data_IF_278849491104
#
_entry.id   IF_278849491104
#
_cell.length_a   1.000
_cell.length_b   1.000
_cell.length_c   1.000
_cell.angle_alpha   90.00
_cell.angle_beta   90.00
_cell.angle_gamma   90.00
#
_symmetry.space_group_name_H-M   'P 1'
#
loop_
_entity.id
_entity.type
_entity.pdbx_description
1 polymer ?
#
# COMPACT_ATOMS: atom_id res chain seq x y z
N UNK A 1 -28.47 13.97 8.93
CA UNK A 1 -27.24 14.21 8.44
C UNK A 1 -26.68 12.56 7.98
N UNK A 2 -25.91 12.50 6.82
CA UNK A 2 -25.36 10.92 6.79
C UNK A 2 -24.11 11.10 7.79
N UNK A 3 -23.57 10.04 8.14
CA UNK A 3 -22.52 9.70 8.83
C UNK A 3 -21.03 10.38 7.51
N UNK A 4 -20.43 11.37 8.54
CA UNK A 4 -19.35 11.67 7.64
C UNK A 4 -18.26 10.67 6.92
N UNK A 5 -17.46 10.60 6.10
CA UNK A 5 -16.86 10.14 5.29
C UNK A 5 -15.79 9.99 6.13
N UNK A 6 -14.96 8.08 6.45
CA UNK A 6 -13.80 8.50 6.14
C UNK A 6 -13.34 6.92 5.02
N UNK A 7 -12.00 7.45 4.64
CA UNK A 7 -10.99 6.67 4.12
C UNK A 7 -9.97 5.63 4.94
N UNK A 8 -10.24 4.75 4.57
CA UNK A 8 -8.62 3.81 5.15
C UNK A 8 -8.03 3.18 3.82
N UNK A 9 -6.21 3.88 3.89
CA UNK A 9 -5.74 3.43 3.16
C UNK A 9 -4.69 2.81 3.50
N UNK A 10 -4.68 1.35 3.23
CA UNK A 10 -3.40 0.58 3.64
C UNK A 10 -2.17 0.91 2.96
N UNK A 11 -0.70 -0.22 4.22
CA UNK A 11 0.32 0.06 3.37
C UNK A 11 0.68 -0.89 2.46
N UNK A 12 1.99 -0.46 1.56
CA UNK A 12 2.83 -1.37 0.98
C UNK A 12 2.56 -2.83 1.59
N UNK A 13 2.43 -3.86 0.59
CA UNK A 13 2.26 -5.14 0.58
C UNK A 13 1.06 -5.40 1.41
N UNK A 14 0.43 -4.84 1.81
CA UNK A 14 -1.02 -5.03 2.67
C UNK A 14 -2.23 -5.09 1.54
N UNK A 15 -3.58 -5.02 2.44
CA UNK A 15 -4.79 -5.05 1.38
C UNK A 15 -5.87 -4.51 2.55
N UNK A 16 -6.97 -4.09 1.82
CA UNK A 16 -8.15 -3.28 2.67
C UNK A 16 -8.56 -4.04 4.06
N UNK A 17 -8.50 -5.26 3.79
CA UNK A 17 -9.37 -6.03 4.73
C UNK A 17 -8.16 -6.29 6.10
N UNK A 18 -7.00 -5.32 5.59
CA UNK A 18 -5.95 -5.29 7.33
C UNK A 18 -6.87 -3.99 7.76
N UNK A 19 -7.73 -3.34 7.74
CA UNK A 19 -8.52 -2.31 8.37
C UNK A 19 -9.81 -2.66 9.03
N UNK A 20 -9.96 -3.93 8.74
CA UNK A 20 -11.22 -4.77 9.40
C UNK A 20 -11.88 -4.39 10.58
N UNK A 21 -10.80 -4.74 11.52
CA UNK A 21 -11.14 -4.70 13.07
C UNK A 21 -11.36 -3.16 13.46
N UNK A 22 -10.52 -2.20 13.23
CA UNK A 22 -10.41 -0.52 12.81
C UNK A 22 -11.96 0.18 12.40
N UNK A 23 -12.00 -0.55 10.98
CA UNK A 23 -13.60 -0.33 10.68
C UNK A 23 -14.81 -0.77 10.89
N UNK A 24 -14.89 -1.65 11.84
CA UNK A 24 -16.02 -2.07 12.71
C UNK A 24 -16.23 -1.04 13.53
N UNK A 25 -15.31 -0.48 14.16
CA UNK A 25 -15.05 0.23 15.49
C UNK A 25 -15.55 1.83 14.94
N UNK A 26 -15.27 2.23 13.81
CA UNK A 26 -15.06 3.62 13.20
C UNK A 26 -16.55 3.98 12.82
N UNK A 27 -16.69 2.63 11.84
CA UNK A 27 -18.45 2.31 11.50
C UNK A 27 -19.74 2.61 11.92
N UNK A 28 -19.31 3.14 13.42
CA UNK A 28 -20.43 3.59 14.29
C UNK A 28 -20.45 4.90 14.33
N UNK A 29 -19.19 5.96 13.93
CA UNK A 29 -19.69 7.15 13.63
C UNK A 29 -19.46 7.64 12.20
N UNK A 30 -18.48 6.66 11.30
CA UNK A 30 -18.00 7.17 9.76
C UNK A 30 -19.34 6.34 9.09
N UNK A 31 -19.28 6.65 8.26
CA UNK A 31 -19.10 6.09 6.77
C UNK A 31 -17.51 5.96 6.16
N UNK A 32 -17.45 4.17 6.15
CA UNK A 32 -16.02 4.17 6.27
C UNK A 32 -15.85 3.33 4.91
N UNK A 33 -14.58 3.23 3.64
CA UNK A 33 -13.98 3.30 2.93
C UNK A 33 -13.09 2.74 2.99
N UNK A 34 -12.52 1.47 2.62
CA UNK A 34 -11.11 0.58 2.81
C UNK A 34 -10.82 0.72 1.15
N UNK A 35 -10.25 0.93 0.13
CA UNK A 35 -9.78 0.53 -1.04
C UNK A 35 -8.74 -0.54 -1.15
N UNK A 36 -8.28 -1.02 -1.84
CA UNK A 36 -7.13 -1.93 -2.22
C UNK A 36 -6.23 -0.60 -3.06
N UNK A 37 -5.51 -0.81 -2.74
CA UNK A 37 -4.64 0.21 -3.84
C UNK A 37 -4.08 -0.70 -4.90
N UNK A 38 -3.56 -0.01 -5.84
CA UNK A 38 -3.57 -0.36 -7.36
C UNK A 38 -1.97 -1.83 -6.62
N UNK A 39 -2.29 -2.84 -7.43
CA UNK A 39 -1.44 -3.45 -7.27
C UNK A 39 -1.66 -4.17 -6.35
N UNK A 40 -2.54 -4.26 -5.34
CA UNK A 40 -2.61 -4.75 -4.02
C UNK A 40 -4.11 -5.77 -4.14
N UNK A 41 -4.13 -6.51 -3.21
CA UNK A 41 -5.84 -6.91 -3.04
C UNK A 41 -6.33 -7.31 -4.16
N UNK A 42 -7.61 -7.11 -4.31
CA UNK A 42 -8.31 -7.39 -5.61
C UNK A 42 -7.94 -6.28 -6.89
N UNK A 43 -7.37 -5.29 -6.30
CA UNK A 43 -7.18 -4.10 -7.13
C UNK A 43 -6.19 -4.62 -8.82
N UNK A 44 -6.36 -3.99 -9.72
CA UNK A 44 -5.56 -4.20 -10.73
C UNK A 44 -4.10 -4.23 -10.35
N UNK A 45 -3.42 -4.73 -11.20
CA UNK A 45 -1.95 -4.70 -11.24
C UNK A 45 -1.41 -3.45 -12.09
N UNK A 46 -0.48 -2.76 -12.25
CA UNK A 46 0.43 -1.95 -13.40
C UNK A 46 0.95 -3.20 -14.52
N UNK A 47 0.56 -2.94 -15.51
CA UNK A 47 0.78 -3.98 -16.63
C UNK A 47 2.10 -3.56 -16.97
N UNK A 48 2.82 -2.60 -16.46
CA UNK A 48 4.65 -2.25 -16.88
C UNK A 48 5.36 -2.80 -15.82
N UNK A 49 4.59 -3.10 -14.28
CA UNK A 49 4.80 -2.84 -13.16
C UNK A 49 5.67 -1.77 -12.48
N UNK A 50 5.04 -0.53 -13.24
CA UNK A 50 5.48 0.75 -12.30
C UNK A 50 4.48 1.07 -11.23
N UNK A 51 5.58 1.38 -10.14
CA UNK A 51 3.84 2.18 -8.47
C UNK A 51 4.72 3.33 -8.38
N UNK A 52 4.54 4.49 -9.37
CA UNK A 52 5.12 5.79 -8.73
C UNK A 52 4.22 6.06 -7.82
N UNK A 53 4.83 7.12 -6.95
CA UNK A 53 3.80 7.81 -6.00
C UNK A 53 2.96 8.46 -6.55
N UNK A 54 2.81 9.03 -7.79
CA UNK A 54 2.04 9.95 -8.32
C UNK A 54 0.60 9.26 -8.54
N UNK A 55 0.80 7.98 -9.57
CA UNK A 55 -0.42 7.18 -9.55
C UNK A 55 -1.35 7.25 -8.08
N UNK A 56 -0.68 6.47 -7.28
CA UNK A 56 -1.32 6.23 -5.91
C UNK A 56 -2.29 7.50 -5.69
N UNK A 57 -1.71 8.47 -5.32
CA UNK A 57 -2.34 9.82 -5.43
C UNK A 57 -3.30 10.44 -6.29
N UNK A 58 -3.17 9.98 -7.33
CA UNK A 58 -4.28 9.97 -8.45
C UNK A 58 -5.03 9.05 -8.11
N UNK A 59 -5.13 7.61 -7.55
CA UNK A 59 -6.39 6.60 -7.28
C UNK A 59 -6.89 7.59 -6.34
N UNK A 60 -6.15 7.80 -5.53
CA UNK A 60 -7.27 8.46 -4.03
C UNK A 60 -8.22 9.94 -5.08
N UNK A 61 -7.22 10.91 -5.44
CA UNK A 61 -8.27 11.80 -6.38
C UNK A 61 -9.63 11.55 -6.85
N UNK A 62 -9.00 10.10 -8.00
CA UNK A 62 -10.15 9.98 -8.81
C UNK A 62 -11.41 9.19 -7.39
N UNK A 63 -11.11 8.47 -6.41
CA UNK A 63 -11.68 7.92 -5.75
C UNK A 63 -12.64 8.84 -4.83
N UNK A 64 -12.36 9.83 -4.52
CA UNK A 64 -12.48 11.50 -3.90
C UNK A 64 -13.41 11.79 -4.68
N UNK A 65 -13.03 11.78 -5.71
CA UNK A 65 -14.29 12.55 -6.72
C UNK A 65 -15.14 11.75 -7.19
N UNK A 66 -15.10 10.44 -7.65
CA UNK A 66 -16.53 9.57 -7.25
C UNK A 66 -17.03 9.47 -6.38
N UNK A 67 -16.43 10.06 -5.10
CA UNK A 67 -17.76 9.68 -4.00
C UNK A 67 -18.68 10.45 -3.90
N UNK A 68 -17.96 11.90 -4.10
CA UNK A 68 -18.67 13.36 -4.34
C UNK A 68 -19.28 13.58 -2.57
N UNK A 69 -18.55 13.51 -1.79
CA UNK A 69 -18.88 13.84 -0.37
C UNK A 69 -17.59 15.02 -0.08
N UNK A 70 -16.87 15.25 -0.08
CA UNK A 70 -15.72 16.37 0.03
C UNK A 70 -16.20 16.97 0.88
N UNK A 71 -15.57 18.00 2.18
CA UNK A 71 -14.27 17.29 2.83
C UNK A 71 -14.87 15.79 3.44
N UNK A 72 -13.21 14.86 3.29
CA UNK A 72 -13.49 13.67 3.62
C UNK A 72 -12.56 13.75 4.59
N UNK A 73 -12.50 12.63 5.72
CA UNK A 73 -11.26 12.47 6.70
C UNK A 73 -10.74 11.20 6.24
N UNK A 74 -9.13 11.48 6.21
CA UNK A 74 -8.39 9.76 5.91
C UNK A 74 -7.55 9.70 6.70
N UNK A 75 -7.30 8.07 7.04
CA UNK A 75 -6.47 7.51 7.80
C UNK A 75 -5.77 6.35 6.80
N UNK A 76 -4.00 7.00 7.16
CA UNK A 76 -3.45 5.46 6.28
C UNK A 76 -2.30 5.88 6.84
N UNK A 77 -2.05 4.61 6.73
CA UNK A 77 -0.99 3.62 7.43
C UNK A 77 0.23 3.50 6.34
N UNK A 78 1.63 3.44 6.41
CA UNK A 78 3.04 3.30 5.93
C UNK A 78 2.45 4.76 4.72
N UNK A 79 3.00 3.36 3.53
CA UNK A 79 2.92 3.58 2.17
C UNK A 79 0.85 4.78 2.09
N UNK A 80 0.15 4.27 2.37
CA UNK A 80 -1.38 5.26 2.64
C UNK A 80 -1.40 5.98 3.45
N UNK A 81 -0.22 6.42 4.61
CA UNK A 81 -0.03 7.90 4.61
C UNK A 81 0.73 9.33 4.17
N UNK A 82 1.91 8.00 3.50
CA UNK A 82 2.48 8.58 2.55
C UNK A 82 1.57 9.49 1.10
N UNK A 83 0.79 8.64 0.60
CA UNK A 83 -0.33 9.08 -0.24
C UNK A 83 -1.23 9.94 0.25
N UNK A 84 -1.59 9.93 1.22
CA UNK A 84 -2.93 10.43 2.41
C UNK A 84 -2.39 12.15 2.54
N UNK A 85 -0.87 12.21 3.01
CA UNK A 85 -0.10 13.45 2.90
C UNK A 85 -0.01 14.23 1.76
N UNK A 86 0.32 13.73 0.83
CA UNK A 86 0.72 14.35 -0.57
C UNK A 86 -1.10 14.70 -1.36
N UNK A 87 -1.92 13.64 -1.18
CA UNK A 87 -3.38 14.31 -1.49
C UNK A 87 -3.77 15.43 -0.41
N UNK A 88 -3.35 15.72 0.25
CA UNK A 88 -3.59 16.60 1.79
C UNK A 88 -3.01 18.39 0.91
N UNK A 89 -1.96 17.85 0.83
CA UNK A 89 -1.10 18.58 0.34
C UNK A 89 -1.27 19.55 -1.08
N UNK A 90 -2.07 18.59 -2.07
CA UNK A 90 -2.43 19.09 -3.29
C UNK A 90 -4.03 19.53 -3.40
N UNK A 91 -5.02 18.89 -2.54
CA UNK A 91 -6.19 19.54 -2.40
C UNK A 91 -6.89 19.50 -0.38
N UNK A 92 -6.21 20.86 -0.30
CA UNK A 92 -6.69 21.40 0.85
C UNK A 92 -8.13 20.80 1.72
N UNK A 93 -8.77 21.70 0.28
CA UNK A 93 -10.18 22.15 0.28
C UNK A 93 -10.95 20.08 0.89
N UNK A 94 -10.15 19.57 0.00
CA UNK A 94 -11.16 18.30 0.18
C UNK A 94 -11.11 17.19 1.26
N UNK A 95 -9.95 18.08 2.21
CA UNK A 95 -9.84 17.06 3.46
C UNK A 95 -10.20 17.63 4.44
N UNK A 96 -11.15 17.08 5.34
CA UNK A 96 -11.54 17.70 6.56
C UNK A 96 -10.11 17.38 7.76
N UNK A 97 -9.83 16.02 7.78
CA UNK A 97 -8.71 15.20 8.68
C UNK A 97 -7.76 14.15 8.07
N UNK A 98 -6.76 14.11 8.47
CA UNK A 98 -5.90 13.07 8.36
C UNK A 98 -5.32 12.61 9.65
N UNK A 99 -5.37 11.37 9.68
CA UNK A 99 -4.88 10.98 10.45
C UNK A 99 -3.24 9.95 10.01
N UNK A 100 -2.45 9.98 10.03
CA UNK A 100 -1.09 9.11 9.60
C UNK A 100 -0.38 8.23 10.72
N UNK A 101 -0.14 7.17 10.11
CA UNK A 101 0.18 6.34 11.25
C UNK A 101 1.42 5.78 10.31
N UNK A 102 2.08 6.12 10.36
CA UNK A 102 3.89 6.59 9.83
C UNK A 102 3.83 7.00 8.75
N UNK A 103 4.29 6.55 7.85
CA UNK A 103 4.46 7.42 5.99
C UNK A 103 4.57 8.96 5.92
N UNK A 104 5.91 9.16 6.96
CA UNK A 104 6.06 10.66 6.56
C UNK A 104 7.44 10.46 5.69
N UNK A 105 8.18 9.61 5.12
CA UNK A 105 8.82 9.65 3.88
C UNK A 105 10.01 8.72 4.54
N UNK A 106 11.44 8.90 4.02
CA UNK A 106 12.24 8.52 4.54
C UNK A 106 12.71 9.40 5.80
N UNK A 107 13.51 8.23 6.56
CA UNK A 107 14.53 8.86 7.39
C UNK A 107 15.43 10.11 6.96
N UNK A 108 15.65 11.05 7.76
CA UNK A 108 16.71 12.28 7.14
C UNK A 108 18.37 11.55 7.69
N UNK A 109 18.65 10.82 8.14
CA UNK A 109 19.67 9.98 7.59
C UNK A 109 19.74 8.70 6.00
N UNK A 110 18.09 8.39 5.69
CA UNK A 110 17.98 7.63 4.92
C UNK A 110 18.28 8.42 3.39
N UNK A 111 17.16 9.89 3.61
CA UNK A 111 18.09 11.01 2.76
C UNK A 111 19.14 11.30 2.49
N UNK A 112 19.47 11.46 3.38
CA UNK A 112 21.48 11.52 3.13
C UNK A 112 22.22 10.68 2.61
N UNK A 113 22.30 9.20 3.23
CA UNK A 113 22.74 8.27 2.87
C UNK A 113 21.95 7.82 1.18
N UNK A 114 20.84 8.16 0.65
CA UNK A 114 20.53 8.19 -0.72
C UNK A 114 20.86 9.80 -1.30
N UNK A 115 21.41 10.54 -0.56
CA UNK A 115 21.94 11.50 -2.22
C UNK A 115 23.39 11.58 -1.75
N UNK A 116 24.32 10.59 -1.06
CA UNK A 116 25.67 10.44 -0.78
C UNK A 116 25.86 9.31 -2.34
N UNK A 117 24.69 8.57 -2.90
CA UNK A 117 24.59 7.61 -3.98
C UNK A 117 24.80 8.64 -5.34
N UNK A 118 25.79 8.03 -6.18
CA UNK A 118 25.99 8.38 -7.26
C UNK A 118 24.57 8.14 -8.08
N UNK A 119 24.25 9.08 -9.52
CA UNK A 119 22.90 9.11 -9.58
C UNK A 119 23.30 7.64 -10.85
N UNK A 120 24.25 7.39 -11.65
CA UNK A 120 23.97 5.88 -12.48
C UNK A 120 24.09 4.58 -11.15
N UNK A 121 24.37 4.63 -10.35
CA UNK A 121 24.30 3.35 -9.16
C UNK A 121 22.87 3.28 -9.19
N UNK A 122 22.41 4.18 -8.66
CA UNK A 122 21.03 4.05 -8.67
C UNK A 122 19.99 3.37 -9.39
N UNK A 123 19.97 3.56 -10.95
CA UNK A 123 19.56 3.47 -12.09
C UNK A 123 20.17 2.28 -12.49
N UNK A 124 21.59 1.94 -11.86
CA UNK A 124 21.83 0.24 -12.57
C UNK A 124 21.57 -0.44 -11.71
N UNK A 125 21.39 -0.40 -9.99
CA UNK A 125 20.69 -1.06 -9.10
C UNK A 125 19.20 -1.36 -9.08
N UNK A 126 18.55 -0.27 -9.92
CA UNK A 126 17.18 -0.48 -10.21
C UNK A 126 17.22 -1.42 -11.64
N UNK A 127 18.04 -1.23 -12.04
CA UNK A 127 17.77 -2.23 -13.86
C UNK A 127 17.92 -2.96 -13.33
N UNK A 128 19.20 -3.79 -12.58
CA UNK A 128 19.06 -5.04 -12.29
C UNK A 128 18.25 -5.87 -11.17
N UNK A 129 17.93 -4.92 -10.15
CA UNK A 129 16.69 -5.49 -9.26
C UNK A 129 15.69 -5.53 -10.17
N UNK A 130 15.26 -4.65 -11.36
CA UNK A 130 13.94 -5.45 -12.10
C UNK A 130 14.35 -6.92 -13.09
N UNK A 131 15.41 -6.84 -13.35
CA UNK A 131 15.96 -8.11 -13.93
C UNK A 131 15.59 -9.08 -13.38
N UNK A 132 16.33 -9.17 -12.29
CA UNK A 132 16.34 -10.04 -11.14
C UNK A 132 14.80 -10.56 -10.52
N UNK A 133 13.70 -9.57 -10.58
CA UNK A 133 12.69 -10.12 -10.23
C UNK A 133 11.71 -10.92 -11.55
N UNK A 134 11.93 -9.95 -12.93
CA UNK A 134 11.35 -10.89 -13.79
C UNK A 134 11.85 -12.05 -14.28
N UNK A 135 13.00 -12.69 -14.09
CA UNK A 135 12.98 -13.94 -13.65
C UNK A 135 13.09 -14.94 -12.75
N UNK A 136 12.01 -14.37 -11.42
CA UNK A 136 11.91 -15.48 -10.33
C UNK A 136 10.48 -15.22 -10.66
N UNK A 137 10.61 -16.45 -10.48
CA UNK A 137 8.69 -17.26 -10.16
C UNK A 137 7.92 -16.82 -8.76
N UNK A 138 7.06 -15.91 -9.26
CA UNK A 138 6.41 -15.74 -7.89
C UNK A 138 6.44 -16.81 -6.99
N UNK A 139 6.75 -16.63 -5.53
CA UNK A 139 6.36 -17.69 -4.58
C UNK A 139 5.08 -18.00 -4.55
N UNK A 140 4.80 -19.28 -4.21
CA UNK A 140 3.65 -19.99 -4.49
C UNK A 140 3.89 -20.89 -2.79
N UNK A 141 2.78 -21.19 -2.08
CA UNK A 141 2.61 -22.21 -1.20
C UNK A 141 1.38 -23.10 -1.53
N UNK A 142 1.95 -24.01 -1.19
CA UNK A 142 1.17 -25.48 -1.16
C UNK A 142 -0.08 -25.75 -0.46
N UNK A 143 -0.60 -25.09 0.44
CA UNK A 143 -1.65 -24.69 1.03
C UNK A 143 -1.66 -23.11 2.02
N UNK A 144 -3.01 -23.12 2.29
CA UNK A 144 -3.36 -21.76 3.33
C UNK A 144 -2.51 -21.79 4.59
N UNK A 145 -2.68 -23.00 5.20
CA UNK A 145 -1.58 -23.18 6.35
C UNK A 145 -0.42 -22.46 6.26
N UNK A 146 0.25 -23.10 5.23
CA UNK A 146 1.83 -22.90 4.93
C UNK A 146 2.02 -21.14 4.65
N UNK A 147 0.78 -20.66 3.81
CA UNK A 147 0.96 -18.99 3.94
C UNK A 147 0.54 -18.59 5.45
N UNK A 148 -0.53 -19.01 5.83
CA UNK A 148 -0.66 -18.19 7.38
C UNK A 148 0.75 -18.41 8.01
N UNK A 149 1.43 -19.36 8.29
CA UNK A 149 2.95 -19.35 8.93
C UNK A 149 3.63 -18.85 8.36
N UNK A 150 3.46 -18.26 7.15
CA UNK A 150 4.77 -17.39 6.50
C UNK A 150 4.27 -15.74 6.83
N UNK A 151 2.84 -15.66 7.15
CA UNK A 151 2.52 -14.28 7.66
C UNK A 151 2.84 -13.98 8.82
N UNK A 152 2.91 -14.69 10.21
CA UNK A 152 3.22 -15.56 11.56
C UNK A 152 4.99 -14.39 11.60
N UNK A 153 5.32 -15.48 10.58
CA UNK A 153 7.06 -15.21 10.80
C UNK A 153 7.16 -13.91 10.42
N UNK A 154 6.63 -13.70 9.39
CA UNK A 154 6.83 -11.95 9.47
C UNK A 154 6.12 -11.18 10.57
N UNK A 155 5.67 -11.52 11.16
CA UNK A 155 4.92 -10.65 12.29
C UNK A 155 4.40 -11.37 13.16
N UNK A 156 5.58 -11.63 14.03
CA UNK A 156 5.18 -12.65 15.57
C UNK A 156 4.33 -12.10 16.61
N UNK A 157 3.78 -10.57 16.76
CA UNK A 157 2.96 -10.49 17.05
C UNK A 157 1.42 -10.66 16.97
N UNK A 158 1.10 -10.70 15.42
CA UNK A 158 -0.09 -11.40 15.38
C UNK A 158 -0.91 -12.94 16.11
N UNK A 159 -1.71 -13.00 16.51
CA UNK A 159 -2.50 -14.21 16.85
C UNK A 159 -2.53 -14.98 15.80
N UNK A 160 -2.97 -16.14 15.84
CA UNK A 160 -3.47 -17.43 14.84
C UNK A 160 -4.82 -16.86 13.94
N UNK A 161 -5.59 -15.92 14.92
CA UNK A 161 -6.84 -15.61 14.16
C UNK A 161 -6.94 -14.44 13.16
N UNK A 162 -6.16 -13.63 13.78
CA UNK A 162 -5.33 -12.47 12.94
C UNK A 162 -4.38 -13.06 11.42
N UNK A 163 -3.96 -13.23 11.81
CA UNK A 163 -2.74 -14.13 10.69
C UNK A 163 -3.80 -14.75 9.80
N UNK A 164 -4.39 -15.84 9.85
CA UNK A 164 -5.48 -16.48 8.85
C UNK A 164 -5.88 -15.72 8.54
N UNK A 165 -6.95 -14.90 9.07
CA UNK A 165 -8.10 -13.47 8.55
C UNK A 165 -6.90 -12.73 7.53
N UNK A 166 -5.84 -12.13 7.76
CA UNK A 166 -5.30 -11.16 6.75
C UNK A 166 -4.42 -12.04 5.89
N UNK A 167 -4.35 -13.39 6.41
CA UNK A 167 -3.89 -14.35 5.04
C UNK A 167 -4.62 -14.51 3.70
N UNK A 168 -5.91 -15.39 4.44
CA UNK A 168 -7.62 -14.96 3.43
C UNK A 168 -7.60 -14.65 2.27
N UNK A 169 -7.78 -12.91 2.63
CA UNK A 169 -7.96 -11.90 1.85
C UNK A 169 -7.26 -11.31 1.41
N UNK A 170 -5.41 -12.00 1.61
CA UNK A 170 -4.20 -11.30 0.70
C UNK A 170 -3.90 -12.50 -0.39
N UNK A 171 -4.46 -13.48 -0.05
CA UNK A 171 -4.17 -14.34 -1.34
C UNK A 171 -5.29 -15.04 -2.50
N UNK A 172 -4.66 -15.59 -3.60
CA UNK A 172 -5.16 -15.85 -4.39
C UNK A 172 -5.12 -17.61 -4.65
N UNK A 173 -5.78 -18.42 -4.72
CA UNK A 173 -5.67 -19.67 -5.38
C UNK A 173 -5.13 -19.94 -6.72
N UNK A 174 -4.23 -20.41 -7.08
CA UNK A 174 -3.87 -20.92 -8.19
C UNK A 174 -4.25 -21.55 -8.99
N UNK A 175 -4.29 -21.73 -10.15
CA UNK A 175 -4.59 -22.78 -10.77
C UNK A 175 -4.43 -23.82 -10.65
N UNK A 176 -3.07 -24.64 -10.17
CA UNK A 176 -2.61 -25.76 -9.92
C UNK A 176 -2.90 -26.14 -8.33
N UNK A 177 -3.73 -24.86 -7.41
CA UNK A 177 -4.29 -25.51 -6.47
C UNK A 177 -3.20 -24.74 -5.54
N UNK A 178 -2.26 -24.44 -5.75
CA UNK A 178 -1.55 -23.37 -4.87
C UNK A 178 -1.91 -22.15 -4.43
N UNK A 179 -1.27 -21.05 -3.26
CA UNK A 179 -1.87 -20.21 -3.10
C UNK A 179 -0.32 -18.99 -3.40
N UNK A 180 -0.90 -17.64 -4.01
CA UNK A 180 -0.18 -16.79 -3.87
C UNK A 180 -0.55 -15.51 -3.47
N UNK A 181 0.45 -14.59 -3.58
CA UNK A 181 -0.08 -13.02 -2.58
C UNK A 181 -0.42 -12.38 -3.83
N UNK A 182 -1.87 -11.71 -2.90
CA UNK A 182 -2.43 -10.68 -4.09
C UNK A 182 -1.52 -8.84 -4.34
N UNK A 183 0.09 -8.94 -3.83
CA UNK A 183 0.36 -7.88 -4.01
C UNK A 183 1.17 -8.04 -5.64
N UNK A 184 1.60 -7.19 -6.39
CA UNK A 184 2.42 -7.29 -7.85
C UNK A 184 3.83 -7.71 -6.90
N UNK A 185 5.04 -8.44 -7.22
CA UNK A 185 6.08 -8.48 -7.23
C UNK A 185 6.96 -7.06 -7.12
N UNK A 186 6.69 -6.74 -8.11
CA UNK A 186 7.15 -5.35 -8.90
C UNK A 186 6.97 -4.32 -7.89
N UNK A 187 6.26 -3.92 -7.22
CA UNK A 187 6.54 -2.95 -6.47
C UNK A 187 7.33 -2.64 -5.49
N UNK A 188 8.44 -3.99 -5.11
CA UNK A 188 9.85 -3.87 -4.49
C UNK A 188 10.71 -2.70 -5.34
N UNK A 189 10.86 -1.83 -5.44
CA UNK A 189 11.87 -0.94 -5.50
C UNK A 189 11.24 0.33 -6.29
N UNK A 190 12.12 1.53 -5.36
CA UNK A 190 11.78 2.88 -5.90
C UNK A 190 12.14 3.30 -7.01
N UNK A 191 11.61 3.55 -8.09
CA UNK A 191 12.14 4.03 -9.39
C UNK A 191 13.31 5.38 -8.63
N UNK A 192 14.31 5.42 -9.85
CA UNK A 192 15.10 6.43 -9.88
C UNK A 192 14.47 7.96 -9.72
N UNK A 193 13.76 8.10 -10.54
CA UNK A 193 12.77 9.33 -10.54
C UNK A 193 12.20 9.76 -9.62
N UNK A 194 11.33 8.97 -8.53
CA UNK A 194 10.94 8.71 -7.17
C UNK A 194 12.33 9.23 -6.03
N UNK A 195 13.42 9.45 -6.38
CA UNK A 195 14.57 9.96 -5.92
C UNK A 195 14.87 11.51 -5.33
N UNK A 196 14.13 12.08 -6.51
CA UNK A 196 14.08 13.84 -6.27
C UNK A 196 12.88 14.45 -5.82
N UNK A 197 11.64 13.54 -5.11
CA UNK A 197 10.76 14.18 -4.45
C UNK A 197 11.15 14.37 -3.02
N UNK A 198 12.46 15.13 -2.61
CA UNK A 198 12.70 15.90 -1.47
C UNK A 198 12.21 17.84 -1.64
N UNK A 199 11.81 17.81 -2.47
CA UNK A 199 10.83 19.08 -2.64
C UNK A 199 9.43 18.82 -2.60
N UNK A 200 8.53 17.91 -2.14
CA UNK A 200 7.44 18.24 -1.80
C UNK A 200 6.86 18.00 -0.77
#
# INVERSE_FOLDING_TARGET
PSAPLLILVHGGFDHAHSWDWTARVLAQDFHVIAPDLRGHGDSAWSPTGAYPIAHFVYDLALLVDLLDRSPVTIMGHSLGGSISLRFAGLFPDKVDKIVAIEGLGLSPDAVAQRQEQAAPDIWVDWIEGRRARAHRTPRSYPTLEAAVGRMRERNEKLTLEQAMHLTQHGINRNEDGSYSWKFDPYMKGIAPEAASDSEL
#
